data_IF_724423980671
#
_entry.id   IF_724423980671
#
_cell.length_a   1.000
_cell.length_b   1.000
_cell.length_c   1.000
_cell.angle_alpha   90.00
_cell.angle_beta   90.00
_cell.angle_gamma   90.00
#
_symmetry.space_group_name_H-M   'P 1'
#
loop_
_entity.id
_entity.type
_entity.pdbx_description
1 polymer ?
#
# COMPACT_ATOMS: atom_id res chain seq x y z
N UNK A 1 22.30 12.68 -9.55
CA UNK A 1 21.05 13.24 -8.74
C UNK A 1 19.52 12.35 -9.32
N UNK A 2 18.89 12.00 -8.42
CA UNK A 2 17.79 11.54 -8.52
C UNK A 2 16.71 12.39 -8.20
N UNK A 3 15.45 12.15 -8.94
CA UNK A 3 14.30 12.76 -8.67
C UNK A 3 13.05 12.46 -8.01
N UNK A 4 12.84 13.32 -7.26
CA UNK A 4 11.67 12.83 -6.09
C UNK A 4 10.86 11.62 -6.52
N UNK A 5 10.55 12.01 -8.22
CA UNK A 5 9.70 10.99 -8.15
C UNK A 5 10.71 9.60 -8.20
N UNK A 6 11.53 9.51 -8.40
CA UNK A 6 12.52 8.01 -8.59
C UNK A 6 12.86 8.13 -6.91
N UNK A 7 13.41 8.67 -6.22
CA UNK A 7 13.05 8.42 -4.83
C UNK A 7 12.37 7.85 -4.18
N UNK A 8 10.58 8.52 -4.33
CA UNK A 8 9.51 7.98 -3.96
C UNK A 8 9.22 6.29 -4.42
N UNK A 9 9.78 6.05 -5.85
CA UNK A 9 9.16 5.46 -6.39
C UNK A 9 10.52 4.08 -5.49
N UNK A 10 11.28 4.20 -5.22
CA UNK A 10 12.54 3.43 -4.59
C UNK A 10 12.03 2.97 -2.98
N UNK A 11 11.93 4.30 -2.32
CA UNK A 11 11.19 3.86 -0.85
C UNK A 11 9.98 3.40 -0.75
N UNK A 12 8.81 3.36 -2.26
CA UNK A 12 7.84 2.53 -2.40
C UNK A 12 7.91 1.43 -2.19
N UNK A 13 9.17 0.98 -3.47
CA UNK A 13 9.91 -0.39 -3.36
C UNK A 13 9.80 -1.68 -2.41
N UNK A 14 10.24 -0.99 -1.39
CA UNK A 14 10.38 -1.46 -0.40
C UNK A 14 9.65 -1.36 1.02
N UNK A 15 8.60 -1.29 0.68
CA UNK A 15 7.13 -0.97 1.44
C UNK A 15 7.80 0.26 2.76
N UNK A 16 8.50 1.40 2.29
CA UNK A 16 8.28 2.50 2.85
C UNK A 16 7.44 3.75 1.84
N UNK A 17 5.96 3.95 2.20
CA UNK A 17 5.24 4.33 1.47
C UNK A 17 4.12 5.09 2.19
N UNK A 18 4.58 5.67 3.19
CA UNK A 18 3.92 6.57 4.07
C UNK A 18 4.91 8.02 3.55
N UNK A 19 3.63 8.99 2.89
CA UNK A 19 4.55 10.61 2.56
C UNK A 19 4.60 11.21 3.42
N UNK A 20 3.93 10.87 4.78
CA UNK A 20 4.65 11.99 5.78
C UNK A 20 5.89 12.03 6.64
N UNK A 21 6.16 10.38 6.21
CA UNK A 21 7.38 9.62 6.48
C UNK A 21 8.58 10.02 5.89
N UNK A 22 8.05 10.03 4.49
CA UNK A 22 9.09 10.75 4.05
C UNK A 22 9.69 12.09 3.76
N UNK A 23 9.28 13.04 4.74
CA UNK A 23 9.48 13.88 4.77
C UNK A 23 10.04 14.07 6.36
N UNK A 24 9.95 13.19 7.22
CA UNK A 24 10.60 13.16 8.54
C UNK A 24 12.15 13.29 8.13
N UNK A 25 13.34 13.53 9.41
CA UNK A 25 14.70 13.28 9.62
C UNK A 25 14.67 11.49 9.68
N UNK A 26 15.99 11.20 9.30
CA UNK A 26 16.02 10.24 9.58
C UNK A 26 16.42 9.42 10.80
N UNK A 27 16.83 10.28 11.71
CA UNK A 27 16.56 10.21 13.30
C UNK A 27 15.47 9.71 14.00
N UNK A 28 14.10 10.45 13.53
CA UNK A 28 13.46 10.15 14.18
C UNK A 28 12.07 9.19 13.41
N UNK A 29 12.73 8.43 12.74
CA UNK A 29 11.77 6.94 12.20
C UNK A 29 12.48 5.71 13.09
N UNK A 30 11.53 5.18 12.83
CA UNK A 30 11.37 3.89 14.07
C UNK A 30 12.27 2.97 12.99
N UNK A 31 12.83 1.77 13.64
CA UNK A 31 13.63 1.01 13.31
C UNK A 31 13.16 -0.08 12.10
N UNK A 32 11.67 -0.34 11.73
CA UNK A 32 11.16 -0.60 10.86
C UNK A 32 11.35 0.09 9.35
N UNK A 33 11.10 1.63 9.74
CA UNK A 33 11.26 3.15 8.76
C UNK A 33 12.92 2.97 8.24
N UNK A 34 13.93 2.77 8.95
CA UNK A 34 15.29 3.20 9.07
C UNK A 34 15.64 1.73 8.69
N UNK A 35 14.93 0.25 8.14
CA UNK A 35 15.22 -0.60 7.83
C UNK A 35 15.04 -0.52 6.37
N UNK A 36 13.28 -0.34 6.47
CA UNK A 36 13.66 -0.06 5.03
C UNK A 36 13.88 0.86 3.99
N UNK A 37 14.38 2.09 4.39
CA UNK A 37 15.43 3.02 3.88
C UNK A 37 16.57 2.61 3.80
N UNK A 38 17.28 2.08 5.08
CA UNK A 38 18.95 1.74 4.37
C UNK A 38 18.61 0.39 3.00
N UNK A 39 17.43 -0.48 3.34
CA UNK A 39 17.48 -1.25 2.20
C UNK A 39 17.17 -0.80 0.93
N UNK A 40 16.37 0.40 0.52
CA UNK A 40 16.15 1.14 -0.64
C UNK A 40 17.85 1.73 -1.01
N UNK A 41 18.59 2.16 -0.34
CA UNK A 41 19.61 2.61 -0.35
C UNK A 41 20.66 1.46 -1.11
N UNK A 42 21.24 0.45 -0.56
CA UNK A 42 21.30 -0.82 -0.64
C UNK A 42 20.68 -1.45 -2.14
N UNK A 43 19.51 -1.58 -2.75
CA UNK A 43 19.11 -1.88 -3.69
C UNK A 43 19.18 -0.93 -4.65
N UNK A 44 19.54 0.61 -4.52
CA UNK A 44 20.05 1.22 -5.54
C UNK A 44 21.23 2.37 -5.73
N UNK A 45 22.31 1.33 -4.36
CA UNK A 45 23.98 1.04 -5.32
C UNK A 45 24.57 0.90 -6.13
N UNK A 46 24.88 1.87 -6.93
CA UNK A 46 25.47 1.90 -8.32
C UNK A 46 26.45 0.21 -8.10
N UNK A 47 26.88 -0.33 -7.71
CA UNK A 47 27.27 -1.74 -6.64
C UNK A 47 26.59 -2.86 -7.45
N UNK A 48 27.45 -4.15 -8.16
CA UNK A 48 26.90 -4.99 -8.98
C UNK A 48 26.25 -6.13 -7.85
N UNK A 49 27.17 -6.21 -6.69
CA UNK A 49 27.06 -6.97 -5.67
C UNK A 49 26.98 -6.19 -4.21
N UNK A 50 25.76 -6.30 -3.22
CA UNK A 50 25.70 -5.56 -2.29
C UNK A 50 25.55 -6.42 -0.94
N UNK A 51 26.48 -6.42 0.01
CA UNK A 51 26.45 -7.15 1.34
C UNK A 51 25.68 -6.09 2.47
N UNK A 52 24.56 -7.28 2.96
CA UNK A 52 24.10 -6.41 4.30
C UNK A 52 24.33 -7.41 5.53
N UNK A 53 25.14 -6.72 6.60
CA UNK A 53 25.35 -7.56 7.82
C UNK A 53 23.90 -7.05 8.59
N UNK A 54 23.92 -7.66 9.96
CA UNK A 54 22.75 -8.17 11.04
C UNK A 54 21.72 -7.97 10.09
N UNK A 55 21.30 -8.41 9.25
CA UNK A 55 19.99 -8.12 8.51
C UNK A 55 18.94 -8.83 9.02
N UNK A 56 17.79 -7.82 9.76
CA UNK A 56 16.24 -7.97 10.06
C UNK A 56 17.09 -8.23 11.76
N UNK A 57 18.37 -7.37 12.71
CA UNK A 57 18.40 -7.97 13.68
C UNK A 57 17.67 -6.70 15.00
N UNK A 58 17.73 -6.08 13.86
CA UNK A 58 17.06 -4.58 14.77
C UNK A 58 15.57 -4.66 14.97
N UNK A 59 14.97 -5.32 13.92
CA UNK A 59 13.39 -5.10 13.74
C UNK A 59 12.31 -6.22 14.31
N UNK A 60 10.91 -5.78 14.40
CA UNK A 60 10.06 -6.82 14.66
C UNK A 60 10.20 -8.11 13.78
N UNK A 61 9.93 -8.80 14.28
CA UNK A 61 9.45 -9.87 13.40
C UNK A 61 8.46 -9.98 12.14
N UNK A 62 7.39 -9.69 12.32
CA UNK A 62 6.08 -9.24 11.36
C UNK A 62 7.06 -8.13 10.09
N UNK A 63 7.75 -6.95 10.75
CA UNK A 63 8.59 -5.97 10.05
C UNK A 63 9.38 -6.70 9.57
N UNK A 64 10.22 -7.61 9.78
CA UNK A 64 11.44 -8.53 9.23
C UNK A 64 10.76 -9.44 8.28
N UNK A 65 9.92 -10.48 8.10
CA UNK A 65 9.23 -11.14 7.46
C UNK A 65 8.48 -10.74 5.79
N UNK A 66 7.97 -9.16 6.06
CA UNK A 66 6.71 -8.40 5.00
C UNK A 66 7.66 -7.69 4.47
N UNK A 67 9.07 -7.01 5.02
CA UNK A 67 10.10 -6.06 4.58
C UNK A 67 10.82 -7.06 3.28
N UNK A 68 11.23 -8.35 4.17
CA UNK A 68 12.24 -8.98 3.69
C UNK A 68 11.08 -9.31 2.25
N UNK A 69 9.99 -10.03 2.10
CA UNK A 69 8.93 -10.09 0.52
C UNK A 69 9.27 -9.14 -0.20
N UNK A 70 8.84 -7.90 0.36
CA UNK A 70 9.59 -6.33 -0.10
C UNK A 70 10.61 -6.32 -1.10
N UNK A 71 11.79 -6.37 -0.51
CA UNK A 71 13.24 -6.23 -0.52
C UNK A 71 13.14 -7.41 -1.84
N UNK A 72 12.99 -8.74 -1.41
CA UNK A 72 13.23 -9.82 -2.39
C UNK A 72 12.81 -9.39 -3.96
N UNK A 73 11.42 -8.93 -3.49
CA UNK A 73 11.03 -8.75 -5.05
C UNK A 73 11.04 -7.69 -5.58
N UNK A 74 11.82 -6.50 -5.18
CA UNK A 74 12.32 -5.14 -5.87
C UNK A 74 13.79 -6.07 -6.18
N UNK A 75 14.98 -6.47 -5.76
CA UNK A 75 16.00 -7.09 -5.69
C UNK A 75 15.89 -7.71 -6.77
N UNK A 76 14.74 -8.65 -7.37
CA UNK A 76 14.85 -9.56 -8.25
C UNK A 76 14.35 -8.77 -9.53
N UNK A 77 13.66 -7.71 -9.16
CA UNK A 77 13.06 -6.81 -10.19
C UNK A 77 14.36 -5.63 -10.95
N UNK A 78 14.99 -5.71 -9.99
CA UNK A 78 16.19 -4.89 -10.35
C UNK A 78 17.66 -5.69 -10.81
N UNK A 79 17.50 -7.18 -10.85
CA UNK A 79 18.39 -8.00 -11.17
C UNK A 79 19.56 -7.60 -10.53
N UNK A 80 19.09 -7.07 -8.95
CA UNK A 80 20.55 -6.81 -7.96
C UNK A 80 20.84 -7.72 -7.19
N UNK A 81 21.98 -8.31 -7.13
CA UNK A 81 22.70 -9.18 -6.32
C UNK A 81 22.80 -8.78 -5.20
N UNK A 82 22.55 -9.56 -3.79
CA UNK A 82 22.60 -9.17 -2.81
C UNK A 82 22.78 -10.43 -1.58
N UNK A 83 23.75 -10.19 -0.85
CA UNK A 83 24.50 -11.16 -0.15
C UNK A 83 23.70 -10.92 1.53
N UNK A 84 23.13 -11.58 1.76
CA UNK A 84 22.30 -11.11 3.31
C UNK A 84 22.71 -11.94 4.67
N UNK A 85 23.64 -11.33 5.72
CA UNK A 85 23.98 -12.48 6.96
C UNK A 85 23.08 -12.23 7.94
N UNK A 86 22.54 -12.84 8.29
CA UNK A 86 21.25 -12.98 9.50
C UNK A 86 21.37 -14.48 10.39
N UNK A 87 21.19 -13.69 11.67
CA UNK A 87 21.20 -14.80 12.95
C UNK A 87 19.58 -15.46 12.80
N UNK A 88 18.67 -15.23 11.56
CA UNK A 88 17.36 -15.33 11.68
C UNK A 88 16.68 -16.00 10.86
N UNK A 89 16.18 -17.51 10.95
CA UNK A 89 15.32 -18.24 9.99
C UNK A 89 14.57 -18.03 9.36
N UNK A 90 13.59 -17.47 10.26
CA UNK A 90 12.23 -16.77 9.80
C UNK A 90 11.75 -15.93 8.65
N UNK A 91 12.48 -15.45 8.09
CA UNK A 91 12.97 -14.41 6.99
C UNK A 91 13.23 -15.77 5.78
N UNK A 92 14.03 -16.73 5.54
CA UNK A 92 14.32 -17.56 4.24
C UNK A 92 12.85 -17.95 3.20
N UNK A 93 12.03 -18.02 4.23
CA UNK A 93 10.37 -18.37 3.28
C UNK A 93 10.01 -16.80 2.64
N UNK A 94 10.23 -16.29 3.32
CA UNK A 94 10.11 -14.54 3.13
C UNK A 94 10.78 -13.76 1.42
N UNK A 95 11.86 -14.21 2.06
CA UNK A 95 12.86 -13.79 0.92
C UNK A 95 13.17 -14.96 -0.22
N UNK A 96 12.83 -16.05 -0.01
CA UNK A 96 12.76 -16.68 -1.07
C UNK A 96 14.35 -16.60 -2.16
N UNK A 97 15.21 -17.12 -1.03
CA UNK A 97 16.51 -16.66 -1.65
C UNK A 97 17.07 -17.65 -2.85
N UNK A 98 17.58 -17.55 -3.68
CA UNK A 98 18.56 -18.57 -4.53
C UNK A 98 19.50 -19.50 -4.02
N UNK A 99 20.63 -19.29 -2.64
CA UNK A 99 20.87 -20.30 -1.69
C UNK A 99 21.24 -19.56 -0.63
N UNK A 100 21.19 -20.86 0.12
CA UNK A 100 21.48 -20.82 1.59
C UNK A 100 22.66 -21.42 2.16
N UNK A 101 23.58 -20.24 2.46
CA UNK A 101 24.60 -20.97 3.66
C UNK A 101 25.05 -21.07 4.92
N UNK A 102 24.93 -22.40 5.44
CA UNK A 102 24.56 -22.71 7.18
C UNK A 102 25.88 -22.20 7.72
N UNK A 103 26.44 -21.20 8.11
CA UNK A 103 27.74 -21.23 8.92
C UNK A 103 27.95 -22.44 9.90
N UNK A 104 26.78 -22.84 11.12
CA UNK A 104 27.01 -23.51 12.00
C UNK A 104 27.07 -25.47 11.52
N UNK A 105 26.77 -25.60 10.44
CA UNK A 105 26.86 -26.94 9.79
C UNK A 105 27.79 -27.07 8.44
N UNK A 106 27.84 -25.74 7.78
CA UNK A 106 29.23 -25.80 6.78
C UNK A 106 27.90 -26.39 5.38
N UNK A 107 26.71 -26.33 5.51
CA UNK A 107 25.62 -26.33 4.74
C UNK A 107 25.43 -25.72 3.63
N UNK A 108 25.73 -25.88 2.17
CA UNK A 108 24.91 -25.26 1.16
C UNK A 108 23.75 -25.81 0.05
N UNK A 109 23.08 -25.25 0.46
CA UNK A 109 21.71 -25.17 -0.26
C UNK A 109 21.58 -24.28 -1.48
N UNK A 110 21.05 -24.91 -2.53
CA UNK A 110 20.71 -24.18 -3.95
C UNK A 110 18.96 -24.60 -3.77
N UNK A 111 18.20 -23.35 -4.54
CA UNK A 111 17.47 -23.21 -5.20
C UNK A 111 16.27 -22.60 -4.02
N UNK A 112 14.87 -22.24 -4.60
CA UNK A 112 14.36 -21.29 -3.73
C UNK A 112 13.38 -22.07 -3.31
N UNK A 113 12.60 -21.34 -1.99
CA UNK A 113 11.46 -21.78 -0.96
C UNK A 113 10.68 -21.01 -1.60
N UNK A 114 9.48 -22.35 -1.37
CA UNK A 114 7.97 -21.41 -2.04
C UNK A 114 7.32 -20.15 -0.69
N UNK A 115 7.75 -18.93 -0.95
CA UNK A 115 6.91 -18.10 -0.12
C UNK A 115 5.39 -18.58 0.81
N UNK A 116 5.38 -18.39 2.00
CA UNK A 116 4.27 -18.79 2.54
C UNK A 116 2.90 -18.25 2.20
N UNK A 117 1.54 -18.58 2.30
CA UNK A 117 0.58 -18.11 1.84
C UNK A 117 -0.08 -16.83 3.37
N UNK A 118 -0.22 -15.64 2.56
CA UNK A 118 -1.22 -14.45 3.15
C UNK A 118 -2.45 -14.69 3.66
N UNK A 119 -2.82 -14.89 4.99
CA UNK A 119 -4.06 -14.84 4.60
C UNK A 119 -4.69 -13.59 5.26
N UNK A 120 -5.22 -13.27 4.24
CA UNK A 120 -5.96 -11.35 3.88
C UNK A 120 -7.67 -11.93 4.36
N UNK A 121 -8.17 -11.26 5.07
CA UNK A 121 -9.58 -11.14 5.44
C UNK A 121 -10.06 -10.04 4.92
N UNK A 122 -10.61 -8.94 4.96
CA UNK A 122 -11.29 -7.78 4.81
C UNK A 122 -13.08 -8.23 5.33
N UNK A 123 -13.18 -7.29 6.50
CA UNK A 123 -14.75 -7.67 6.90
C UNK A 123 -14.57 -6.11 7.13
N UNK A 124 -16.18 -5.88 7.54
CA UNK A 124 -16.94 -5.08 8.03
C UNK A 124 -16.75 -4.37 9.65
N UNK A 125 -16.40 -3.36 9.87
CA UNK A 125 -16.10 -2.89 11.56
C UNK A 125 -16.50 -1.64 11.72
N UNK A 126 -16.57 -1.19 13.14
CA UNK A 126 -17.00 -0.04 13.71
C UNK A 126 -16.28 0.66 13.49
N UNK A 127 -16.44 2.33 13.33
CA UNK A 127 -15.57 3.18 13.08
C UNK A 127 -14.60 3.67 14.18
N UNK A 128 -15.47 3.21 15.17
CA UNK A 128 -13.92 3.09 16.54
C UNK A 128 -12.52 2.30 16.11
N UNK A 129 -12.49 1.74 15.43
CA UNK A 129 -11.50 0.88 14.87
C UNK A 129 -10.58 1.83 14.32
N UNK A 130 -10.65 3.07 13.92
CA UNK A 130 -10.04 4.07 13.06
C UNK A 130 -9.12 4.63 13.74
N UNK A 131 -9.37 4.72 15.70
CA UNK A 131 -8.49 4.94 16.53
C UNK A 131 -7.00 4.07 15.91
N UNK A 132 -6.97 3.24 15.42
CA UNK A 132 -5.80 2.71 15.25
C UNK A 132 -4.87 2.63 13.95
N UNK A 133 -5.48 3.77 13.35
CA UNK A 133 -5.08 4.23 12.07
C UNK A 133 -5.14 5.27 11.98
N UNK A 134 -5.22 6.41 12.53
CA UNK A 134 -5.41 7.70 12.07
C UNK A 134 -4.44 8.26 12.03
N UNK A 135 -3.18 7.98 13.00
CA UNK A 135 -1.73 8.64 13.22
C UNK A 135 -1.41 8.15 11.99
N UNK A 136 -1.36 7.21 11.23
CA UNK A 136 -1.02 6.99 9.70
C UNK A 136 -1.12 7.45 8.50
N UNK A 137 -2.55 8.26 8.78
CA UNK A 137 -2.96 9.16 7.88
C UNK A 137 -2.59 10.19 7.46
N UNK A 138 -2.21 10.71 6.16
CA UNK A 138 -1.04 11.78 5.94
C UNK A 138 -2.09 12.44 5.49
N UNK A 139 -3.35 13.33 5.85
CA UNK A 139 -4.02 14.44 5.92
C UNK A 139 -4.61 14.86 6.81
N UNK A 140 -5.73 13.89 7.56
CA UNK A 140 -6.71 14.38 8.97
C UNK A 140 -6.78 13.41 9.62
N UNK A 141 -6.92 13.66 10.84
CA UNK A 141 -7.47 12.45 11.91
C UNK A 141 -9.02 12.26 11.95
N UNK A 142 -9.47 12.74 11.04
CA UNK A 142 -11.08 12.76 11.40
C UNK A 142 -11.62 12.17 10.22
N UNK A 143 -12.48 11.00 10.36
CA UNK A 143 -13.66 10.26 9.88
C UNK A 143 -14.18 10.80 10.16
N UNK A 144 -15.07 10.70 8.97
CA UNK A 144 -16.92 11.16 8.46
C UNK A 144 -17.82 10.15 9.04
N UNK A 145 -18.98 10.34 9.97
CA UNK A 145 -19.50 9.68 10.85
C UNK A 145 -19.90 8.43 10.34
N UNK A 146 -20.71 8.93 9.35
CA UNK A 146 -21.54 7.75 8.31
C UNK A 146 -20.48 6.99 7.28
N UNK A 147 -19.39 7.30 7.76
CA UNK A 147 -18.66 6.05 6.72
C UNK A 147 -18.60 5.00 6.74
N UNK A 148 -18.99 3.49 5.79
CA UNK A 148 -18.93 2.48 6.00
C UNK A 148 -17.44 2.09 6.05
N UNK A 149 -17.61 1.21 6.92
CA UNK A 149 -15.88 1.41 7.68
C UNK A 149 -15.55 -0.68 6.93
N UNK A 150 -14.08 -0.86 6.69
CA UNK A 150 -13.75 -2.13 6.77
C UNK A 150 -12.34 -2.12 7.47
N UNK A 151 -12.19 -3.29 8.02
CA UNK A 151 -10.63 -3.66 8.17
C UNK A 151 -9.70 -4.93 7.78
N UNK A 152 -8.95 -4.97 6.98
CA UNK A 152 -8.10 -6.16 6.73
C UNK A 152 -7.31 -6.65 7.87
N UNK A 153 -7.30 -7.90 8.13
CA UNK A 153 -6.47 -8.46 8.54
C UNK A 153 -5.41 -9.28 8.06
N UNK A 154 -4.42 -9.15 8.68
CA UNK A 154 -3.32 -10.40 7.70
C UNK A 154 -2.87 -11.53 9.26
N UNK A 155 -3.01 -12.68 8.94
CA UNK A 155 -3.07 -13.80 9.97
C UNK A 155 -3.49 -13.71 10.75
N UNK A 156 -4.63 -12.67 11.27
CA UNK A 156 -6.09 -12.59 12.31
C UNK A 156 -5.15 -10.89 13.01
N UNK A 157 -4.48 -10.21 12.64
CA UNK A 157 -4.08 -8.81 13.22
C UNK A 157 -4.51 -7.87 12.30
N UNK A 158 -4.64 -6.45 12.92
CA UNK A 158 -5.25 -5.55 11.94
C UNK A 158 -4.03 -4.73 11.46
N UNK A 159 -4.06 -4.98 10.17
CA UNK A 159 -3.24 -4.72 9.03
C UNK A 159 -3.53 -3.40 8.19
N UNK A 160 -5.09 -3.39 8.07
CA UNK A 160 -5.20 -1.57 6.90
C UNK A 160 -7.03 -1.15 7.42
N UNK A 161 -7.21 -0.18 7.34
CA UNK A 161 -8.48 0.21 7.26
C UNK A 161 -9.16 0.92 5.87
N UNK A 162 -10.30 0.73 5.69
CA UNK A 162 -10.80 1.57 4.56
C UNK A 162 -12.29 1.89 5.14
N UNK A 163 -12.57 3.40 4.54
CA UNK A 163 -13.51 3.62 4.54
C UNK A 163 -14.16 3.99 3.59
N UNK A 164 -15.84 4.08 2.99
CA UNK A 164 -16.57 4.62 2.40
C UNK A 164 -17.64 5.43 2.53
N UNK A 165 -17.88 6.40 1.81
CA UNK A 165 -19.05 7.34 2.09
C UNK A 165 -20.26 7.58 1.13
N UNK A 166 -21.50 7.60 1.13
CA UNK A 166 -22.25 8.07 0.30
C UNK A 166 -22.44 9.38 -0.22
N UNK A 167 -22.34 9.51 -1.75
CA UNK A 167 -22.36 11.25 -1.82
C UNK A 167 -23.43 11.46 -1.85
N UNK A 168 -24.13 12.52 -1.02
CA UNK A 168 -25.45 12.77 -0.64
C UNK A 168 -26.23 13.48 -0.76
N UNK A 169 -24.89 14.76 -1.57
CA UNK A 169 -25.45 16.24 -1.98
C UNK A 169 -25.17 15.99 -3.74
N UNK A 170 -25.48 14.68 -4.19
CA UNK A 170 -25.17 15.52 -6.24
C UNK A 170 -27.10 14.49 -6.58
N UNK A 171 -27.04 15.19 -7.09
CA UNK A 171 -28.12 14.40 -8.45
C UNK A 171 -27.83 13.41 -8.80
N UNK A 172 -26.99 12.64 -8.51
CA UNK A 172 -27.33 10.88 -8.79
C UNK A 172 -27.03 10.55 -7.42
N UNK A 173 -27.95 9.66 -6.52
CA UNK A 173 -28.09 9.17 -5.23
C UNK A 173 -26.87 7.40 -5.05
N UNK A 174 -26.72 6.91 -6.36
CA UNK A 174 -26.21 6.04 -6.01
C UNK A 174 -24.12 5.84 -6.24
N UNK A 175 -23.81 7.01 -5.89
CA UNK A 175 -22.37 7.39 -5.86
C UNK A 175 -21.81 6.70 -4.41
N UNK A 176 -20.95 5.66 -4.46
CA UNK A 176 -19.83 5.79 -3.27
C UNK A 176 -18.56 5.92 -3.55
N UNK A 177 -17.84 6.80 -2.69
CA UNK A 177 -16.51 7.14 -2.92
C UNK A 177 -15.56 6.52 -1.54
N UNK A 178 -14.51 6.47 -2.14
CA UNK A 178 -13.64 5.91 -0.85
C UNK A 178 -12.92 7.01 -0.37
N UNK A 179 -13.08 6.86 1.20
CA UNK A 179 -12.55 8.33 2.16
C UNK A 179 -11.32 7.99 2.37
N UNK A 180 -11.34 7.35 3.14
CA UNK A 180 -9.85 6.80 3.87
C UNK A 180 -9.39 5.60 3.91
N UNK A 181 -8.28 5.07 3.25
CA UNK A 181 -7.27 4.52 2.94
C UNK A 181 -5.88 4.14 4.11
N UNK A 182 -5.91 3.57 4.71
CA UNK A 182 -4.54 3.36 5.89
C UNK A 182 -3.79 1.96 5.59
N UNK A 183 -3.18 1.53 5.41
CA UNK A 183 -2.31 0.65 5.80
C UNK A 183 -1.17 1.10 7.08
N UNK A 184 -0.94 0.39 7.85
CA UNK A 184 0.11 0.09 9.10
C UNK A 184 1.79 0.02 8.77
N UNK A 185 2.39 0.77 9.02
CA UNK A 185 3.65 0.88 8.77
C UNK A 185 4.19 -0.74 8.28
N UNK A 186 3.93 -1.22 9.45
CA UNK A 186 4.53 -2.99 9.54
C UNK A 186 3.84 -3.83 8.39
N UNK A 187 2.73 -3.43 8.05
CA UNK A 187 2.15 -4.35 6.73
C UNK A 187 2.32 -3.62 5.18
N UNK A 188 3.12 -2.58 4.98
CA UNK A 188 3.51 -1.91 4.01
C UNK A 188 4.51 -2.91 2.99
N UNK A 189 4.14 -2.94 1.85
CA UNK A 189 4.91 -3.44 0.82
C UNK A 189 4.23 -4.66 0.30
N UNK A 190 3.75 -5.48 0.96
CA UNK A 190 2.59 -6.38 -0.01
C UNK A 190 1.55 -6.07 -0.68
N UNK A 191 1.37 -4.88 -0.66
CA UNK A 191 -0.20 -4.10 -2.02
C UNK A 191 -1.16 -4.00 -1.15
N UNK A 192 -1.27 -4.66 0.17
CA UNK A 192 -2.62 -4.80 0.75
C UNK A 192 -3.71 -3.17 0.56
N UNK A 193 -3.21 -2.47 0.14
CA UNK A 193 -3.83 -1.14 0.02
C UNK A 193 -4.69 -1.19 -1.09
N UNK A 194 -3.86 -1.94 -2.06
CA UNK A 194 -4.39 -0.93 -3.46
C UNK A 194 -5.17 -2.41 -3.71
N UNK A 195 -4.63 -3.87 -3.53
CA UNK A 195 -5.86 -4.94 -3.26
C UNK A 195 -7.05 -4.72 -2.77
N UNK A 196 -6.65 -4.40 -1.33
CA UNK A 196 -8.02 -4.29 -0.63
C UNK A 196 -8.84 -2.96 -1.19
N UNK A 197 -8.65 -1.63 -1.96
CA UNK A 197 -9.40 -0.55 -2.41
C UNK A 197 -10.24 -1.62 -3.67
N UNK A 198 -9.51 -2.18 -4.21
CA UNK A 198 -9.96 -2.34 -5.70
C UNK A 198 -10.74 -3.48 -5.43
N UNK A 199 -10.73 -4.28 -4.77
CA UNK A 199 -11.87 -5.38 -3.73
C UNK A 199 -13.15 -4.50 -3.60
N UNK A 200 -12.92 -3.97 -3.02
CA UNK A 200 -14.42 -3.29 -2.16
C UNK A 200 -15.03 -2.39 -2.93
N UNK A 201 -14.22 -1.58 -3.98
CA UNK A 201 -14.51 -0.85 -5.04
C UNK A 201 -15.81 -1.58 -5.85
N UNK A 202 -14.82 -2.86 -6.28
CA UNK A 202 -15.45 -4.05 -7.15
C UNK A 202 -16.82 -4.22 -6.16
N UNK A 203 -16.44 -4.63 -4.83
CA UNK A 203 -18.29 -4.84 -4.33
C UNK A 203 -19.15 -3.76 -4.51
N UNK A 204 -19.07 -2.60 -3.89
CA UNK A 204 -19.96 -1.62 -4.21
C UNK A 204 -20.30 -1.62 -5.51
N UNK A 205 -19.38 -1.43 -7.03
CA UNK A 205 -19.73 -1.63 -8.28
C UNK A 205 -20.46 -2.48 -8.53
N UNK A 206 -20.43 -4.05 -8.09
CA UNK A 206 -21.54 -5.26 -8.18
C UNK A 206 -22.60 -4.88 -7.45
N UNK A 207 -23.08 -4.01 -6.31
CA UNK A 207 -24.13 -3.69 -6.16
C UNK A 207 -24.94 -2.51 -6.90
N UNK A 208 -24.57 -2.08 -7.94
CA UNK A 208 -25.08 -0.73 -8.90
C UNK A 208 -24.31 0.21 -8.10
N UNK A 209 -23.12 0.55 -7.37
CA UNK A 209 -23.10 1.62 -7.44
C UNK A 209 -22.25 2.50 -8.13
N UNK A 210 -22.10 3.75 -8.89
CA UNK A 210 -21.07 4.25 -9.01
C UNK A 210 -19.46 4.68 -7.73
N UNK A 211 -18.93 3.58 -7.78
CA UNK A 211 -17.16 3.71 -7.42
C UNK A 211 -16.40 4.74 -7.18
N UNK A 212 -16.10 5.53 -6.57
CA UNK A 212 -14.93 6.47 -7.36
C UNK A 212 -14.21 6.49 -5.76
N UNK A 213 -12.50 6.44 -6.59
CA UNK A 213 -11.28 6.97 -5.58
C UNK A 213 -10.72 7.89 -6.12
N UNK A 214 -10.42 9.12 -5.56
CA UNK A 214 -9.79 10.05 -5.20
C UNK A 214 -8.43 10.09 -4.62
N UNK A 215 -7.48 9.84 -5.05
CA UNK A 215 -6.08 9.67 -4.85
C UNK A 215 -4.80 10.70 -5.31
N UNK A 216 -3.52 11.39 -4.19
CA UNK A 216 -2.32 12.12 -5.16
C UNK A 216 -1.80 10.61 -4.47
N UNK A 217 -1.48 9.53 -4.34
CA UNK A 217 -0.50 8.02 -3.88
C UNK A 217 -0.13 7.52 -4.83
N UNK A 218 1.29 7.92 -5.62
CA UNK A 218 2.06 7.59 -6.67
C UNK A 218 1.51 6.03 -7.15
N UNK A 219 2.19 5.27 -6.13
CA UNK A 219 1.47 3.59 -6.61
C UNK A 219 -0.01 3.32 -6.48
N UNK A 220 -0.62 3.86 -5.80
CA UNK A 220 -2.45 4.00 -5.65
C UNK A 220 -2.33 4.51 -7.57
N UNK A 221 -2.14 5.44 -8.02
CA UNK A 221 -2.31 6.05 -9.04
C UNK A 221 -1.87 5.47 -10.62
N UNK A 222 -0.68 5.04 -10.52
CA UNK A 222 0.07 3.76 -11.28
C UNK A 222 -0.55 2.54 -11.40
N UNK A 223 -0.93 1.97 -10.27
CA UNK A 223 -1.66 0.72 -10.30
C UNK A 223 -2.88 0.75 -11.23
N UNK A 224 -3.53 2.01 -10.85
CA UNK A 224 -5.01 1.98 -10.98
C UNK A 224 -5.38 2.53 -12.54
N UNK A 225 -4.44 3.29 -12.92
CA UNK A 225 -4.37 3.53 -14.63
C UNK A 225 -3.65 2.53 -15.30
N UNK A 226 -3.20 1.04 -14.78
CA UNK A 226 -3.06 0.01 -15.93
C UNK A 226 -4.01 -0.78 -15.57
N UNK A 227 -4.90 -0.76 -14.82
CA UNK A 227 -6.02 -1.59 -14.82
C UNK A 227 -7.67 -1.59 -15.47
N UNK A 228 -7.29 -2.23 -16.33
CA UNK A 228 -8.67 -1.87 -17.38
C UNK A 228 -9.96 -2.08 -16.51
N UNK A 229 -10.12 -2.04 -15.44
CA UNK A 229 -11.48 -2.38 -14.80
C UNK A 229 -11.66 -1.37 -14.16
N UNK A 230 -10.72 -0.01 -14.57
CA UNK A 230 -10.88 1.41 -13.61
C UNK A 230 -11.39 2.49 -14.64
N UNK A 231 -11.42 3.65 -14.97
CA UNK A 231 -11.61 4.73 -15.78
C UNK A 231 -11.04 5.95 -15.00
N UNK A 232 -10.18 6.53 -15.76
CA UNK A 232 -9.61 7.84 -14.85
C UNK A 232 -10.18 8.71 -15.33
N UNK A 233 -11.35 9.47 -14.37
CA UNK A 233 -11.82 10.55 -14.60
C UNK A 233 -11.45 11.94 -14.65
N UNK A 234 -10.05 12.40 -13.56
CA UNK A 234 -9.91 13.36 -14.14
C UNK A 234 -8.09 13.34 -13.23
N UNK A 235 -7.49 14.13 -13.85
CA UNK A 235 -5.92 13.89 -13.60
C UNK A 235 -5.73 15.73 -13.56
N UNK A 236 -5.94 16.23 -12.08
CA UNK A 236 -5.84 17.78 -12.16
C UNK A 236 -4.45 18.10 -11.45
N UNK A 237 -4.00 18.74 -12.17
CA UNK A 237 -2.28 19.03 -11.79
C UNK A 237 -2.98 20.42 -10.99
N UNK A 238 -2.77 20.35 -9.13
CA UNK A 238 -3.09 21.27 -8.29
C UNK A 238 -2.46 22.71 -8.78
N UNK A 239 -1.79 23.19 -9.87
CA UNK A 239 -0.81 24.74 -10.01
C UNK A 239 -2.29 24.90 -10.86
N UNK A 240 -2.82 25.84 -10.07
CA UNK A 240 -3.69 27.04 -10.31
C UNK A 240 -5.31 26.74 -9.85
N UNK A 241 -5.64 25.80 -8.30
CA UNK A 241 -7.06 26.29 -8.21
C UNK A 241 -7.41 27.71 -7.93
N UNK A 242 -7.86 28.20 -8.78
CA UNK A 242 -8.44 29.65 -8.11
C UNK A 242 -9.27 29.54 -7.37
N UNK A 243 -9.38 30.36 -6.14
CA UNK A 243 -10.59 30.49 -4.60
C UNK A 243 -10.09 29.75 -3.88
N UNK A 244 -9.14 29.04 -3.49
CA UNK A 244 -8.68 28.35 -1.84
C UNK A 244 -8.24 29.67 -1.26
N UNK A 245 -9.16 29.53 0.12
CA UNK A 245 -9.22 30.37 1.23
C UNK A 245 -7.60 30.00 2.11
N UNK A 246 -7.23 31.06 2.09
CA UNK A 246 -5.43 30.80 2.86
C UNK A 246 -5.13 30.08 3.65
N UNK A 247 -6.64 29.17 4.65
CA UNK A 247 -6.37 28.00 5.29
C UNK A 247 -6.33 26.78 4.29
N UNK A 248 -6.77 26.58 3.22
CA UNK A 248 -7.14 25.65 2.65
C UNK A 248 -5.86 25.28 1.93
N UNK A 249 -4.90 26.50 1.49
CA UNK A 249 -3.59 26.92 0.96
C UNK A 249 -2.51 25.78 1.70
N UNK A 250 -2.67 25.59 2.80
CA UNK A 250 -1.51 25.24 4.09
C UNK A 250 -2.03 23.91 3.90
N UNK A 251 -3.36 23.14 4.15
CA UNK A 251 -3.22 21.93 3.97
C UNK A 251 -3.31 21.42 2.74
N UNK A 252 -3.14 22.23 1.46
CA UNK A 252 -2.85 21.39 0.08
C UNK A 252 -1.30 21.53 -0.45
N UNK A 253 -1.11 20.91 -0.46
CA UNK A 253 0.48 20.23 -1.31
C UNK A 253 -0.28 20.70 -2.86
N UNK A 254 0.10 22.24 -3.26
CA UNK A 254 -0.02 22.75 -4.26
C UNK A 254 0.79 21.69 -5.74
N UNK A 255 1.93 21.14 -5.41
CA UNK A 255 2.24 20.61 -5.97
C UNK A 255 2.11 19.02 -6.49
N UNK A 256 0.94 18.26 -5.43
CA UNK A 256 0.49 16.88 -5.97
C UNK A 256 -0.41 16.98 -6.59
N UNK A 257 -0.04 16.12 -7.90
CA UNK A 257 -1.45 15.30 -8.67
C UNK A 257 -2.59 14.86 -7.75
N UNK A 258 -3.74 15.11 -7.84
CA UNK A 258 -5.23 14.63 -7.70
C UNK A 258 -5.22 13.61 -8.95
N UNK A 259 -5.63 12.34 -8.56
CA UNK A 259 -6.25 11.89 -9.56
C UNK A 259 -7.42 11.26 -8.93
N UNK A 260 -8.36 11.27 -10.14
CA UNK A 260 -10.12 10.79 -9.69
C UNK A 260 -10.56 9.22 -10.53
N UNK A 261 -10.70 8.16 -10.01
CA UNK A 261 -10.84 6.72 -11.02
C UNK A 261 -12.26 6.32 -10.15
N UNK A 262 -13.06 5.72 -11.15
CA UNK A 262 -14.24 4.92 -11.39
C UNK A 262 -14.20 3.92 -11.35
N UNK A 263 -14.32 2.81 -11.24
CA UNK A 263 -14.51 1.62 -11.35
C UNK A 263 -15.77 1.36 -12.47
N UNK A 264 -15.36 0.79 -13.58
CA UNK A 264 -16.51 0.11 -14.92
C UNK A 264 -16.50 -1.37 -14.70
N UNK A 265 -16.04 -1.73 -14.09
CA UNK A 265 -16.46 -4.14 -13.90
C UNK A 265 -15.25 -4.37 -15.16
N UNK A 266 -15.07 -5.52 -15.19
CA UNK A 266 -14.22 -5.98 -16.21
C UNK A 266 -14.70 -6.21 -17.40
N UNK A 267 -14.36 -6.12 -18.59
CA UNK A 267 -15.17 -5.77 -19.82
C UNK A 267 -15.84 -7.43 -19.89
N UNK A 268 -15.83 -8.56 -19.39
CA UNK A 268 -16.61 -9.48 -19.32
C UNK A 268 -17.93 -9.52 -19.71
N UNK A 269 -18.11 -9.44 -21.00
CA UNK A 269 -19.60 -9.16 -21.60
C UNK A 269 -20.93 -9.91 -21.00
N UNK A 270 -20.48 -10.83 -20.26
CA UNK A 270 -21.18 -11.49 -19.73
C UNK A 270 -22.82 -11.67 -18.29
N UNK A 271 -22.36 -9.98 -17.72
CA UNK A 271 -23.28 -10.09 -16.61
C UNK A 271 -23.65 -8.40 -17.04
N UNK A 272 -24.33 -8.30 -17.55
CA UNK A 272 -25.38 -7.27 -17.97
C UNK A 272 -26.70 -8.29 -17.85
N UNK A 273 -27.14 -7.59 -16.83
CA UNK A 273 -28.69 -7.86 -16.48
C UNK A 273 -28.88 -9.38 -15.16
N UNK A 274 -28.13 -9.09 -14.12
CA UNK A 274 -29.04 -9.41 -13.05
C UNK A 274 -29.14 -8.55 -11.33
N UNK A 275 -30.45 -8.04 -11.61
CA UNK A 275 -30.85 -7.31 -10.50
C UNK A 275 -30.97 -8.16 -9.28
N UNK A 276 -29.66 -7.72 -8.37
CA UNK A 276 -29.70 -8.73 -7.28
C UNK A 276 -30.54 -7.92 -6.47
N UNK A 277 -31.56 -9.30 -5.73
CA UNK A 277 -33.17 -8.82 -4.83
C UNK A 277 -32.26 -8.86 -3.32
N UNK A 278 -32.42 -7.87 -2.61
CA UNK A 278 -32.31 -8.17 -0.88
C UNK A 278 -32.80 -8.97 -0.55
N UNK A 279 -31.79 -10.02 -0.06
CA UNK A 279 -32.06 -11.48 0.80
C UNK A 279 -30.88 -11.98 0.75
N UNK A 280 -29.85 -12.02 1.66
CA UNK A 280 -29.18 -12.68 2.16
C UNK A 280 -27.52 -11.76 2.64
N UNK A 281 -27.90 -11.39 4.17
CA UNK A 281 -26.84 -11.05 5.09
C UNK A 281 -27.73 -11.27 6.31
#
# INVERSE_FOLDING_TARGET
>A
DLTVNEITKVLSSVGFSSPPSWLQPYRTLSNGQKFRVNMARVLFDAREVCVVDEYTSVVDRTVAKIGSSAIAKTARKLNKKIVLLSCHYDILEWLEPDWIYRIDTGEFQRGSLRRPDINIQIQRCHSSAWRLFREHHYLSHYLITHSECYMALVNGEPAAFFSFIYDRYGKRKNIVRAHRIVVLPDYQGIGLGNIGTQKLMRYYGEKGYIVKLITSHPALIHSFIKNKDYRLCSKVDLKGVQGATAETIRIVDLTRIKATFQYIGSRDKHLSNKKVKNSDF
#
